data_IF_561480264767
#
_entry.id   IF_561480264767
#
_cell.length_a   1.000
_cell.length_b   1.000
_cell.length_c   1.000
_cell.angle_alpha   90.00
_cell.angle_beta   90.00
_cell.angle_gamma   90.00
#
_symmetry.space_group_name_H-M   'P 1'
#
loop_
_entity.id
_entity.type
_entity.pdbx_description
1 polymer ?
#
# COMPACT_ATOMS: atom_id res chain seq x y z
N UNK A 1 -11.93 -78.49 9.90
CA UNK A 1 -11.78 -77.33 9.00
C UNK A 1 -12.19 -75.94 9.31
N UNK A 2 -12.73 -76.00 10.82
CA UNK A 2 -13.03 -74.63 11.07
C UNK A 2 -11.82 -73.47 11.27
N UNK A 3 -10.90 -74.15 11.86
CA UNK A 3 -9.71 -73.35 11.85
C UNK A 3 -9.27 -72.35 10.88
N UNK A 4 -9.06 -73.13 9.83
CA UNK A 4 -8.38 -72.02 8.98
C UNK A 4 -9.35 -70.97 8.10
N UNK A 5 -10.61 -71.38 8.10
CA UNK A 5 -11.73 -70.26 7.84
C UNK A 5 -12.04 -68.81 8.71
N UNK A 6 -11.81 -69.09 10.35
CA UNK A 6 -11.59 -68.25 11.07
C UNK A 6 -10.15 -67.63 10.82
N UNK A 7 -9.37 -68.17 10.55
CA UNK A 7 -7.93 -67.16 10.11
C UNK A 7 -8.19 -66.60 8.84
N UNK A 8 -8.49 -67.23 8.03
CA UNK A 8 -8.97 -66.20 6.22
C UNK A 8 -9.70 -64.88 6.83
N UNK A 9 -10.35 -65.28 7.49
CA UNK A 9 -11.56 -63.88 7.76
C UNK A 9 -11.13 -63.10 8.90
N UNK A 10 -10.24 -63.36 9.60
CA UNK A 10 -9.03 -62.17 10.60
C UNK A 10 -8.48 -61.55 9.86
N UNK A 11 -7.69 -61.92 8.60
CA UNK A 11 -6.59 -61.67 8.00
C UNK A 11 -7.17 -60.67 6.96
N UNK A 12 -8.81 -61.03 6.34
CA UNK A 12 -9.42 -60.39 5.49
C UNK A 12 -10.02 -58.78 6.17
N UNK A 13 -10.54 -59.44 7.51
CA UNK A 13 -10.70 -58.09 8.27
C UNK A 13 -9.96 -57.05 8.95
N UNK A 14 -8.27 -57.69 9.11
CA UNK A 14 -7.29 -56.62 9.30
C UNK A 14 -6.74 -55.96 7.81
N UNK A 15 -6.65 -56.54 6.67
CA UNK A 15 -7.07 -56.04 5.44
C UNK A 15 -7.33 -54.32 4.93
N UNK A 16 -8.97 -54.81 5.37
CA UNK A 16 -10.12 -53.59 5.32
C UNK A 16 -10.06 -52.69 6.34
N UNK A 17 -9.51 -53.18 7.40
CA UNK A 17 -9.15 -51.69 8.34
C UNK A 17 -8.21 -51.00 8.27
N UNK A 18 -6.88 -51.35 7.46
CA UNK A 18 -6.15 -50.58 7.01
C UNK A 18 -5.93 -49.77 6.25
N UNK A 19 -6.90 -49.36 5.15
CA UNK A 19 -6.96 -48.69 3.97
C UNK A 19 -7.49 -47.30 4.35
N UNK A 20 -8.13 -46.79 5.29
CA UNK A 20 -8.88 -45.82 5.87
C UNK A 20 -7.84 -44.64 6.57
N UNK A 21 -6.75 -44.57 6.90
CA UNK A 21 -5.74 -44.02 7.57
C UNK A 21 -4.47 -43.66 6.81
N UNK A 22 -4.37 -42.95 5.26
CA UNK A 22 -3.77 -42.68 4.93
C UNK A 22 -3.58 -40.88 5.21
N UNK A 23 -2.65 -40.12 5.62
CA UNK A 23 -2.94 -39.11 5.10
C UNK A 23 -2.35 -38.79 3.05
N UNK A 24 -3.49 -37.84 3.32
CA UNK A 24 -3.55 -37.32 1.48
C UNK A 24 -2.61 -35.96 1.74
N UNK A 25 -2.14 -35.94 0.87
CA UNK A 25 -0.47 -34.69 0.31
C UNK A 25 -0.81 -34.34 -1.13
N UNK A 26 -1.48 -33.19 -1.10
CA UNK A 26 -1.74 -31.97 -2.11
C UNK A 26 -0.38 -31.19 -1.88
N UNK A 27 0.06 -31.56 -3.81
CA UNK A 27 1.18 -30.95 -4.12
C UNK A 27 0.49 -29.32 -4.99
N UNK A 28 1.35 -28.07 -4.49
CA UNK A 28 1.22 -26.79 -4.74
C UNK A 28 2.22 -25.75 -5.08
N UNK A 29 2.03 -24.79 -5.63
CA UNK A 29 2.82 -23.88 -6.04
C UNK A 29 3.97 -23.70 -4.06
N UNK A 30 3.09 -23.63 -3.47
CA UNK A 30 3.87 -23.03 -1.89
C UNK A 30 4.20 -24.67 -1.32
N UNK A 31 4.25 -25.71 -2.37
CA UNK A 31 5.00 -27.03 -2.03
C UNK A 31 3.93 -27.72 -1.27
N UNK A 32 4.04 -28.64 -0.99
CA UNK A 32 3.58 -29.99 -0.10
C UNK A 32 2.82 -29.08 0.66
N UNK A 33 1.10 -30.05 1.01
CA UNK A 33 0.26 -29.41 1.80
C UNK A 33 0.12 -30.87 2.58
N UNK A 34 -0.36 -31.17 4.06
CA UNK A 34 -0.62 -32.39 4.17
C UNK A 34 -1.83 -32.63 5.01
N UNK A 35 -2.67 -33.41 5.25
CA UNK A 35 -3.45 -33.75 5.75
C UNK A 35 -3.88 -35.04 6.33
N UNK A 36 -4.58 -34.81 7.38
CA UNK A 36 -4.60 -36.26 8.50
C UNK A 36 -5.54 -37.52 7.80
N UNK A 37 -6.40 -37.24 6.91
CA UNK A 37 -7.24 -38.17 6.67
C UNK A 37 -7.05 -38.12 5.11
N UNK A 38 -8.14 -37.18 4.77
CA UNK A 38 -7.82 -36.57 3.35
C UNK A 38 -8.53 -34.91 3.28
N UNK A 39 -7.81 -34.74 2.23
CA UNK A 39 -8.31 -33.03 1.72
C UNK A 39 -9.72 -32.51 2.18
N UNK A 40 -10.57 -33.48 1.69
CA UNK A 40 -12.15 -32.93 2.08
C UNK A 40 -13.00 -33.05 3.42
N UNK A 41 -12.65 -34.23 3.89
CA UNK A 41 -12.97 -34.43 5.54
C UNK A 41 -11.89 -34.80 6.94
N UNK A 42 -10.51 -34.49 6.14
CA UNK A 42 -10.06 -34.37 7.05
C UNK A 42 -9.57 -32.57 7.69
N UNK A 43 -8.31 -32.56 8.19
CA UNK A 43 -7.90 -31.13 8.83
C UNK A 43 -5.88 -31.66 8.16
N UNK A 44 -5.50 -29.58 8.09
CA UNK A 44 -4.04 -29.89 7.49
C UNK A 44 -3.49 -30.46 8.59
N UNK A 45 -2.30 -30.93 8.95
CA UNK A 45 -1.06 -31.14 9.87
C UNK A 45 -0.80 -29.46 10.37
N UNK A 46 -0.33 -29.74 12.24
CA UNK A 46 -0.04 -28.33 12.18
C UNK A 46 1.39 -28.31 11.74
N UNK A 47 2.33 -28.92 10.86
CA UNK A 47 2.86 -27.91 9.74
C UNK A 47 2.37 -27.39 9.08
N UNK A 48 1.24 -27.85 8.31
CA UNK A 48 0.72 -27.24 6.95
C UNK A 48 0.01 -26.13 7.50
N UNK A 49 -0.58 -25.65 8.81
CA UNK A 49 -1.23 -24.90 9.17
C UNK A 49 -0.19 -23.73 9.46
N UNK A 50 0.87 -24.29 9.97
CA UNK A 50 2.03 -23.16 10.21
C UNK A 50 2.24 -22.58 9.00
N UNK A 51 2.43 -23.34 7.72
CA UNK A 51 3.18 -22.72 6.69
C UNK A 51 1.93 -22.36 5.56
N UNK A 52 0.88 -22.42 5.96
CA UNK A 52 -0.24 -21.49 5.52
C UNK A 52 -0.36 -20.63 5.97
N UNK A 53 -0.40 -20.18 7.27
CA UNK A 53 -0.41 -18.92 8.13
C UNK A 53 0.86 -18.01 7.46
N UNK A 54 2.56 -18.62 7.43
CA UNK A 54 3.51 -17.71 6.77
C UNK A 54 3.12 -17.95 5.36
N UNK A 55 2.60 -18.25 4.37
CA UNK A 55 2.23 -18.01 3.11
C UNK A 55 1.29 -16.45 3.15
N UNK A 56 0.23 -16.68 3.78
CA UNK A 56 -1.02 -15.87 3.95
C UNK A 56 -0.34 -14.74 4.56
N UNK A 57 0.56 -14.55 5.20
CA UNK A 57 1.42 -13.44 6.01
C UNK A 57 2.28 -12.45 4.55
N UNK A 58 2.85 -13.43 3.95
CA UNK A 58 4.02 -13.26 2.95
C UNK A 58 3.03 -12.42 1.98
N UNK A 59 1.83 -13.07 1.66
CA UNK A 59 1.08 -12.76 0.67
C UNK A 59 0.31 -11.02 0.52
N UNK A 60 0.06 -11.50 2.29
CA UNK A 60 -0.37 -9.70 2.91
C UNK A 60 0.49 -8.68 2.75
N UNK A 61 1.69 -8.95 2.96
CA UNK A 61 2.93 -7.91 3.20
C UNK A 61 3.28 -7.86 1.94
N UNK A 62 3.12 -8.42 1.09
CA UNK A 62 3.81 -7.74 -0.57
C UNK A 62 2.76 -7.38 -1.14
N UNK A 63 1.15 -7.56 -0.74
CA UNK A 63 0.08 -6.44 -1.29
C UNK A 63 0.23 -5.13 -0.19
N UNK A 64 0.53 -5.24 1.17
CA UNK A 64 0.64 -3.85 1.50
C UNK A 64 1.66 -3.27 1.12
N UNK A 65 2.88 -3.83 0.88
CA UNK A 65 3.70 -2.83 0.50
C UNK A 65 3.77 -2.32 -0.96
N UNK A 66 2.86 -2.80 -1.88
CA UNK A 66 2.33 -2.57 -2.81
C UNK A 66 1.66 -1.29 -2.77
N UNK A 67 0.18 -1.44 -2.42
CA UNK A 67 -0.89 -0.88 -1.30
C UNK A 67 -0.11 0.41 -1.46
N UNK A 68 1.00 0.82 -0.27
CA UNK A 68 1.49 1.79 0.40
C UNK A 68 2.77 2.68 -0.29
N UNK A 69 2.66 2.03 -1.50
CA UNK A 69 3.90 3.22 -2.55
C UNK A 69 3.31 4.84 -2.11
N UNK A 70 1.94 5.03 -2.63
CA UNK A 70 2.43 6.65 -2.57
C UNK A 70 2.08 7.27 -1.39
N UNK A 71 1.70 6.47 -0.04
CA UNK A 71 1.70 7.41 1.35
C UNK A 71 3.24 6.85 1.90
N UNK A 72 3.79 5.85 1.55
CA UNK A 72 5.46 5.90 1.61
C UNK A 72 5.99 6.93 1.03
N UNK A 73 6.32 7.46 -0.53
CA UNK A 73 6.48 8.35 -0.57
C UNK A 73 6.43 9.92 -0.32
N UNK A 74 4.71 9.85 -0.09
CA UNK A 74 4.24 11.40 0.59
C UNK A 74 5.10 11.49 2.15
N UNK A 75 4.93 10.56 2.84
CA UNK A 75 5.65 10.33 4.41
C UNK A 75 6.95 10.94 4.07
N UNK A 76 7.68 10.00 3.57
CA UNK A 76 9.43 10.42 3.49
C UNK A 76 10.02 11.45 2.63
N UNK A 77 8.87 12.45 1.81
CA UNK A 77 8.95 13.58 1.35
C UNK A 77 8.77 14.52 2.43
N UNK A 78 7.56 14.53 3.08
CA UNK A 78 7.48 15.33 4.22
C UNK A 78 8.31 15.91 5.38
N UNK A 79 8.90 14.28 5.43
CA UNK A 79 10.13 13.90 6.34
C UNK A 79 11.03 14.84 5.95
N UNK A 80 11.32 14.88 4.96
CA UNK A 80 12.46 15.27 4.64
C UNK A 80 12.61 16.80 4.40
N UNK A 81 10.91 17.46 4.55
CA UNK A 81 10.73 18.79 4.30
C UNK A 81 10.82 19.14 5.48
N UNK A 82 10.39 18.69 7.22
CA UNK A 82 10.72 18.77 8.41
C UNK A 82 11.92 18.88 8.89
N UNK A 83 12.83 17.38 8.13
CA UNK A 83 13.77 17.42 9.10
C UNK A 83 15.24 17.36 8.38
N UNK A 84 14.97 18.06 7.31
CA UNK A 84 16.28 18.35 6.62
C UNK A 84 15.83 20.02 6.11
N UNK A 85 15.03 20.11 5.50
CA UNK A 85 14.54 21.75 5.25
C UNK A 85 14.73 22.53 6.53
N UNK A 86 13.98 21.95 7.65
CA UNK A 86 13.68 22.11 9.09
C UNK A 86 11.83 23.66 8.77
N UNK A 87 11.56 22.96 7.61
CA UNK A 87 10.16 23.48 7.00
C UNK A 87 8.74 23.19 8.50
N UNK A 88 8.35 23.97 8.68
CA UNK A 88 7.17 23.50 9.65
C UNK A 88 5.66 23.33 9.15
N UNK A 89 4.87 23.02 10.08
CA UNK A 89 3.63 22.55 9.31
C UNK A 89 2.65 23.98 8.53
N UNK A 90 2.62 23.77 7.18
CA UNK A 90 2.28 25.10 6.28
C UNK A 90 3.14 26.08 6.00
N UNK A 91 4.40 25.92 6.20
CA UNK A 91 5.35 26.48 5.88
C UNK A 91 5.97 26.30 4.12
N UNK A 92 5.91 27.08 3.39
CA UNK A 92 6.54 26.77 2.11
C UNK A 92 7.76 27.06 1.50
N UNK A 93 7.87 25.90 0.79
CA UNK A 93 9.07 25.62 0.30
C UNK A 93 9.17 25.84 -0.98
N UNK A 94 10.52 26.70 -1.24
CA UNK A 94 10.52 27.40 -2.88
C UNK A 94 11.76 26.55 -3.44
N UNK A 95 11.94 25.98 -4.54
CA UNK A 95 12.59 24.74 -5.27
C UNK A 95 13.13 26.01 -6.67
N UNK A 96 13.41 26.72 -6.15
CA UNK A 96 14.08 27.54 -7.83
C UNK A 96 15.07 26.76 -8.54
N UNK A 97 16.18 26.46 -8.30
CA UNK A 97 16.94 26.03 -8.92
C UNK A 97 17.09 24.73 -9.41
N UNK A 98 18.39 24.04 -10.11
CA UNK A 98 18.28 22.97 -10.76
C UNK A 98 18.78 22.03 -9.21
N UNK A 99 19.64 22.26 -8.83
CA UNK A 99 20.14 21.86 -6.98
C UNK A 99 19.14 21.77 -6.39
N UNK A 100 18.42 22.36 -6.25
CA UNK A 100 17.20 22.39 -5.25
C UNK A 100 16.55 21.31 -5.62
N UNK A 101 16.27 20.91 -7.30
CA UNK A 101 15.13 19.63 -7.48
C UNK A 101 15.71 18.53 -7.54
N UNK A 102 17.04 18.23 -7.40
CA UNK A 102 17.70 17.00 -7.64
C UNK A 102 17.43 15.67 -6.51
N UNK A 103 16.73 16.22 -5.25
CA UNK A 103 15.76 15.10 -4.29
C UNK A 103 14.52 15.08 -4.69
N UNK A 104 13.91 15.50 -5.51
CA UNK A 104 12.30 15.67 -5.86
C UNK A 104 12.29 14.28 -7.47
N UNK A 105 11.65 13.29 -6.95
CA UNK A 105 11.39 12.55 -7.64
C UNK A 105 10.57 13.04 -9.19
N UNK A 106 10.94 13.14 -10.35
CA UNK A 106 10.19 13.28 -11.80
C UNK A 106 10.08 14.70 -11.55
N UNK A 107 11.06 15.82 -11.17
CA UNK A 107 10.64 17.42 -10.77
C UNK A 107 10.27 17.94 -12.31
N UNK A 108 10.52 19.03 -12.80
CA UNK A 108 10.00 19.68 -13.93
C UNK A 108 11.42 20.58 -13.83
N UNK A 109 12.68 20.46 -14.74
CA UNK A 109 14.08 21.31 -14.39
C UNK A 109 13.52 22.55 -14.50
N UNK A 110 12.87 22.88 -15.02
CA UNK A 110 12.29 24.49 -15.72
C UNK A 110 11.35 25.52 -15.01
N UNK A 111 10.74 25.26 -14.64
CA UNK A 111 9.75 25.71 -13.54
C UNK A 111 10.01 25.77 -12.65
N UNK A 112 9.96 26.52 -11.81
CA UNK A 112 10.10 27.16 -10.29
C UNK A 112 8.51 26.17 -9.55
N UNK A 113 8.91 25.47 -8.24
CA UNK A 113 7.62 24.70 -7.39
C UNK A 113 7.88 25.31 -5.78
N UNK A 114 6.77 25.86 -5.42
CA UNK A 114 5.93 25.96 -4.24
C UNK A 114 5.42 25.08 -3.54
N UNK A 115 6.04 24.13 -2.31
CA UNK A 115 5.44 23.49 -1.73
C UNK A 115 5.40 22.93 -0.57
N UNK A 116 3.98 23.34 -0.01
CA UNK A 116 3.96 23.02 1.44
C UNK A 116 3.65 21.77 1.50
N UNK A 117 3.36 21.24 3.16
CA UNK A 117 2.75 20.38 3.44
C UNK A 117 1.91 21.08 4.67
N UNK A 118 0.75 21.10 4.82
CA UNK A 118 -0.56 21.38 5.93
C UNK A 118 -1.33 20.01 6.16
N UNK A 119 -0.95 20.15 7.64
CA UNK A 119 -1.87 19.55 8.84
C UNK A 119 -3.12 19.99 9.34
N UNK A 120 -4.27 19.99 8.94
CA UNK A 120 -5.59 20.42 9.02
C UNK A 120 -6.08 19.61 10.63
N UNK A 121 -5.34 19.21 11.22
CA UNK A 121 -5.36 18.29 12.56
C UNK A 121 -5.77 19.75 13.80
N UNK A 122 -5.25 20.71 13.42
CA UNK A 122 -5.21 21.89 13.71
C UNK A 122 -6.28 22.82 14.10
N UNK A 123 -6.87 22.55 12.76
CA UNK A 123 -7.86 23.37 12.16
C UNK A 123 -7.40 23.58 11.05
N UNK A 124 -8.59 24.60 10.00
CA UNK A 124 -8.29 25.26 8.75
C UNK A 124 -7.73 26.17 8.77
N UNK A 125 -6.99 26.14 6.99
CA UNK A 125 -5.79 26.45 6.96
C UNK A 125 -6.40 27.65 5.69
N UNK A 126 -6.30 29.17 5.35
CA UNK A 126 -6.44 29.36 4.22
C UNK A 126 -4.92 30.26 3.14
N UNK A 127 -4.92 29.71 2.34
CA UNK A 127 -4.23 29.91 1.05
C UNK A 127 -4.20 31.61 0.43
N UNK A 128 -3.65 32.67 0.37
CA UNK A 128 -3.70 33.45 0.22
C UNK A 128 -3.40 33.57 -1.86
N UNK A 129 -3.08 33.63 -2.51
CA UNK A 129 -2.19 33.87 -3.97
C UNK A 129 -1.94 35.24 -4.28
N UNK A 130 -0.51 35.73 -3.98
CA UNK A 130 -0.67 36.91 -4.63
C UNK A 130 -1.14 37.28 -6.12
N UNK A 131 -1.70 38.96 -6.45
CA UNK A 131 -2.18 38.97 -6.99
C UNK A 131 -1.39 38.68 -8.49
N UNK A 132 -1.61 38.13 -9.34
CA UNK A 132 -0.49 37.45 -10.66
C UNK A 132 -0.09 38.41 -11.33
N UNK A 133 0.98 38.79 -11.94
CA UNK A 133 2.03 39.34 -12.69
C UNK A 133 2.50 38.09 -13.66
N UNK A 134 2.22 37.58 -13.95
CA UNK A 134 2.40 36.03 -14.88
C UNK A 134 2.23 34.70 -14.55
N UNK A 135 2.62 33.76 -15.40
CA UNK A 135 2.04 32.49 -15.55
C UNK A 135 2.47 31.70 -14.61
N UNK A 136 1.98 31.84 -13.54
CA UNK A 136 2.48 31.48 -12.19
C UNK A 136 1.16 30.12 -11.96
N UNK A 137 1.47 28.72 -12.01
CA UNK A 137 0.59 27.94 -12.20
C UNK A 137 0.99 26.79 -10.76
N UNK A 138 -0.08 27.06 -10.04
CA UNK A 138 -0.47 26.69 -8.42
C UNK A 138 -1.34 25.42 -8.49
N UNK A 139 -0.90 24.18 -8.03
CA UNK A 139 -1.33 23.35 -8.01
C UNK A 139 -1.57 22.99 -6.63
N UNK A 140 -2.81 22.92 -6.03
CA UNK A 140 -2.95 22.64 -4.57
C UNK A 140 -4.04 21.40 -4.74
N UNK A 141 -2.89 20.38 -5.01
CA UNK A 141 -3.68 19.36 -5.43
C UNK A 141 -3.56 17.11 -4.59
N UNK A 142 -3.34 17.38 -3.35
CA UNK A 142 -2.97 16.30 -2.69
C UNK A 142 -3.56 15.98 -1.47
N UNK A 143 -4.41 15.14 -1.23
CA UNK A 143 -5.17 15.04 -0.19
C UNK A 143 -4.58 13.67 0.77
N UNK A 144 -4.42 13.83 2.23
CA UNK A 144 -4.17 12.12 2.88
C UNK A 144 -3.32 11.56 2.04
N UNK A 145 -2.17 11.90 1.83
CA UNK A 145 -0.56 10.96 1.92
C UNK A 145 -0.84 10.39 0.88
N UNK A 146 -1.90 9.88 0.53
CA UNK A 146 -2.60 9.16 -0.92
C UNK A 146 -2.08 9.44 -2.04
N UNK A 147 -2.23 11.07 -2.39
CA UNK A 147 -1.80 11.82 -3.34
C UNK A 147 -3.29 11.87 -4.52
N UNK A 148 -4.23 11.79 -3.61
CA UNK A 148 -6.10 12.22 -4.43
C UNK A 148 -6.07 13.34 -4.73
N UNK A 149 -6.60 13.46 -5.45
CA UNK A 149 -6.75 15.30 -6.09
C UNK A 149 -8.03 15.92 -5.08
N UNK A 150 -7.54 17.03 -4.08
CA UNK A 150 -8.34 17.68 -3.38
C UNK A 150 -9.43 18.62 -4.30
N UNK A 151 -8.18 19.48 -5.06
CA UNK A 151 -9.10 20.64 -5.59
C UNK A 151 -7.83 21.22 -6.70
N UNK A 152 -8.62 21.05 -8.20
CA UNK A 152 -7.74 21.45 -9.66
C UNK A 152 -7.40 22.90 -8.76
N UNK A 153 -6.97 23.33 -8.96
CA UNK A 153 -6.13 25.14 -8.79
C UNK A 153 -5.70 25.34 -10.44
N UNK A 154 -6.54 25.40 -11.57
CA UNK A 154 -6.12 25.42 -12.28
C UNK A 154 -6.15 27.42 -12.94
N UNK A 155 -5.30 28.36 -11.86
CA UNK A 155 -5.65 29.52 -13.14
C UNK A 155 -4.91 29.85 -14.17
N UNK A 156 -5.75 29.93 -15.32
CA UNK A 156 -4.88 29.85 -16.49
C UNK A 156 -6.12 31.24 -16.75
N UNK A 157 -6.01 32.54 -16.36
CA UNK A 157 -6.54 33.59 -16.48
C UNK A 157 -6.50 34.91 -17.27
N UNK A 158 -7.02 35.05 -18.24
CA UNK A 158 -6.45 36.25 -18.88
C UNK A 158 -7.37 37.75 -17.55
N UNK A 159 -6.89 38.42 -17.19
CA UNK A 159 -6.99 39.59 -16.39
C UNK A 159 -7.48 40.31 -16.87
N UNK A 160 -8.78 40.51 -16.56
CA UNK A 160 -9.39 41.87 -17.40
C UNK A 160 -9.88 42.87 -15.80
N UNK A 161 -8.71 43.51 -15.65
CA UNK A 161 -9.09 45.05 -15.31
C UNK A 161 -10.38 45.75 -14.99
N UNK A 162 -10.85 44.55 -13.58
CA UNK A 162 -11.96 45.94 -12.89
C UNK A 162 -11.32 47.16 -12.05
N UNK A 163 -11.22 48.08 -12.57
CA UNK A 163 -11.08 49.60 -12.34
C UNK A 163 -11.56 49.48 -10.33
N UNK A 164 -10.97 49.84 -9.64
CA UNK A 164 -11.66 50.25 -7.94
C UNK A 164 -12.56 51.52 -8.13
N UNK A 165 -13.54 51.62 -8.58
CA UNK A 165 -14.30 52.97 -7.99
C UNK A 165 -13.57 54.01 -7.09
N UNK A 166 -12.62 55.16 -7.23
CA UNK A 166 -12.04 56.55 -6.04
C UNK A 166 -13.40 56.22 -5.34
N UNK A 167 -12.11 56.27 -4.17
CA UNK A 167 -12.92 56.82 -2.71
C UNK A 167 -12.22 58.29 -2.34
#
# INVERSE_FOLDING_TARGET
>A
MTTKATLIVATIAMLVTGSALQAETVDTRIGKLEFTHSFADGYPTDATVEKLFNEMDFQRAAQAYIWSIPLVSMAQWQYFHEQELGAKNGQAVFLESYKDKLGGLTYNPTTPYVLPFMDLAEGPWVVVMPEAGGRTRIQLAQDRSWQGMVCPVLMIGRIRWQTIPDG
#
